data_IF_543451801390
#
_entry.id   IF_543451801390
#
_cell.length_a   1.000
_cell.length_b   1.000
_cell.length_c   1.000
_cell.angle_alpha   90.00
_cell.angle_beta   90.00
_cell.angle_gamma   90.00
#
_symmetry.space_group_name_H-M   'P 1'
#
loop_
_entity.id
_entity.type
_entity.pdbx_description
1 polymer ?
#
# COMPACT_ATOMS: atom_id res chain seq x y z
N UNK A 1 -12.62 -10.66 -7.57
CA UNK A 1 -12.46 -10.30 -5.99
C UNK A 1 -13.02 -9.17 -5.33
N UNK A 2 -13.64 -9.71 -4.76
CA UNK A 2 -14.11 -8.27 -3.82
C UNK A 2 -12.83 -7.27 -2.87
N UNK A 3 -12.89 -6.17 -2.93
CA UNK A 3 -11.43 -5.71 -2.44
C UNK A 3 -12.05 -4.52 -1.78
N UNK A 4 -11.94 -4.10 -0.29
CA UNK A 4 -12.11 -3.44 0.07
C UNK A 4 -10.62 -2.31 0.69
N UNK A 5 -10.38 -0.62 0.38
CA UNK A 5 -9.57 -0.49 0.42
C UNK A 5 -9.38 0.64 1.46
N UNK A 6 -8.99 0.84 2.14
CA UNK A 6 -9.25 1.45 3.91
C UNK A 6 -8.26 2.84 3.18
N UNK A 7 -8.47 4.09 2.99
CA UNK A 7 -7.39 5.41 2.66
C UNK A 7 -7.90 5.63 1.54
N UNK A 8 -7.91 6.79 1.12
CA UNK A 8 -8.11 7.30 -0.24
C UNK A 8 -6.79 8.62 -0.75
N UNK A 9 -5.86 8.30 0.57
CA UNK A 9 -4.33 9.47 -0.18
C UNK A 9 -3.63 8.42 -1.15
N UNK A 10 -2.63 8.86 -1.53
CA UNK A 10 -2.26 8.24 -2.78
C UNK A 10 -2.00 6.95 -2.97
N UNK A 11 -1.67 6.56 -1.63
CA UNK A 11 -1.21 4.58 -2.01
C UNK A 11 -2.48 3.82 -2.19
N UNK A 12 -3.16 4.53 -1.52
CA UNK A 12 -4.70 4.14 -1.25
C UNK A 12 -5.41 3.91 -2.52
N UNK A 13 -5.82 5.20 -3.13
CA UNK A 13 -6.65 5.60 -4.62
C UNK A 13 -5.69 4.89 -5.96
N UNK A 14 -4.71 5.04 -6.01
CA UNK A 14 -3.59 4.63 -7.27
C UNK A 14 -3.93 2.91 -6.64
N UNK A 15 -3.81 2.35 -5.32
CA UNK A 15 -3.50 0.65 -5.39
C UNK A 15 -4.96 0.49 -6.10
N UNK A 16 -5.89 0.75 -5.06
CA UNK A 16 -8.49 0.49 -5.32
C UNK A 16 -8.11 0.84 -6.86
N UNK A 17 -7.97 2.07 -7.36
CA UNK A 17 -8.24 1.98 -8.97
C UNK A 17 -7.11 1.32 -10.11
N UNK A 18 -6.05 0.93 -9.71
CA UNK A 18 -5.43 0.04 -10.38
C UNK A 18 -5.59 -1.75 -10.33
N UNK A 19 -5.71 -1.89 -9.03
CA UNK A 19 -6.75 -2.97 -8.90
C UNK A 19 -8.14 -3.36 -9.69
N UNK A 20 -8.95 -2.51 -9.98
CA UNK A 20 -10.39 -2.50 -10.36
C UNK A 20 -9.87 -2.38 -11.81
N UNK A 21 -8.81 -1.93 -12.41
CA UNK A 21 -8.51 -2.14 -13.89
C UNK A 21 -8.13 -3.46 -14.30
N UNK A 22 -7.23 -4.42 -13.08
CA UNK A 22 -6.80 -5.34 -13.45
C UNK A 22 -7.95 -6.45 -13.42
N UNK A 23 -9.50 -5.95 -12.92
CA UNK A 23 -10.72 -6.51 -13.15
C UNK A 23 -11.18 -6.97 -11.65
N UNK A 24 -10.98 -6.78 -10.77
CA UNK A 24 -11.17 -6.91 -9.45
C UNK A 24 -12.47 -6.04 -9.20
N UNK A 25 -13.87 -6.51 -8.14
CA UNK A 25 -14.17 -5.15 -7.38
C UNK A 25 -13.98 -4.40 -6.13
N UNK A 26 -13.91 -3.28 -6.73
CA UNK A 26 -13.13 -2.62 -5.56
C UNK A 26 -14.23 -0.94 -5.02
N UNK A 27 -13.77 -1.31 -3.18
CA UNK A 27 -14.57 -0.10 -2.59
C UNK A 27 -13.55 0.31 -2.12
N UNK A 28 -13.52 1.78 -2.10
CA UNK A 28 -12.62 2.70 -1.62
C UNK A 28 -12.60 3.14 -0.24
N UNK A 29 -12.25 3.22 0.91
CA UNK A 29 -13.32 3.77 1.96
C UNK A 29 -12.21 5.05 2.83
N UNK A 30 -13.24 5.98 2.82
CA UNK A 30 -12.30 7.08 3.40
C UNK A 30 -13.27 8.06 4.61
N UNK A 31 -12.63 8.00 5.23
CA UNK A 31 -13.70 9.04 6.89
C UNK A 31 -13.89 10.77 6.91
N UNK A 32 -13.05 10.92 5.38
CA UNK A 32 -13.11 12.29 4.70
C UNK A 32 -14.19 12.39 3.94
N UNK A 33 -15.32 12.58 4.57
CA UNK A 33 -16.84 12.62 3.49
C UNK A 33 -16.87 13.95 2.44
N UNK A 34 -15.54 14.94 2.43
CA UNK A 34 -15.47 15.67 1.63
C UNK A 34 -14.65 15.13 0.33
N UNK A 35 -13.58 14.13 0.40
CA UNK A 35 -12.79 13.86 -0.11
C UNK A 35 -13.74 12.76 -0.79
N UNK A 36 -14.90 12.01 -0.27
CA UNK A 36 -15.42 11.19 -0.77
C UNK A 36 -16.52 11.50 -2.11
N UNK A 37 -16.96 12.56 -1.76
CA UNK A 37 -17.78 13.14 -2.99
C UNK A 37 -17.01 13.76 -3.76
N UNK A 38 -15.74 14.39 -3.83
CA UNK A 38 -15.09 15.19 -4.85
C UNK A 38 -14.85 13.39 -5.34
N UNK A 39 -14.53 12.42 -5.09
CA UNK A 39 -14.31 11.40 -5.60
C UNK A 39 -15.48 10.40 -6.75
N UNK A 40 -17.06 10.43 -5.90
CA UNK A 40 -17.74 10.43 -6.77
C UNK A 40 -18.24 11.43 -7.66
N UNK A 41 -17.67 12.69 -7.78
CA UNK A 41 -17.97 13.40 -8.73
C UNK A 41 -16.62 13.61 -9.81
N UNK A 42 -15.99 12.45 -9.83
CA UNK A 42 -14.83 12.43 -10.72
C UNK A 42 -13.49 13.83 -10.50
N UNK A 43 -13.40 14.46 -9.07
CA UNK A 43 -12.75 15.39 -8.99
C UNK A 43 -11.20 14.20 -8.34
N UNK A 44 -9.98 14.55 -8.64
CA UNK A 44 -9.57 13.83 -7.85
C UNK A 44 -8.47 14.53 -6.95
N UNK A 45 -8.12 13.70 -5.38
CA UNK A 45 -7.74 14.84 -4.30
C UNK A 45 -6.07 15.05 -4.36
N UNK A 46 -5.35 14.09 -5.59
CA UNK A 46 -4.28 14.17 -5.86
C UNK A 46 -3.84 14.40 -7.16
N UNK A 47 -2.81 14.87 -7.60
CA UNK A 47 -2.11 14.78 -8.95
C UNK A 47 -1.13 13.70 -8.96
N UNK A 48 -2.05 12.68 -9.82
CA UNK A 48 -1.24 11.69 -10.34
C UNK A 48 -1.66 11.09 -12.17
N UNK A 49 -0.28 11.21 -13.24
CA UNK A 49 -0.80 11.41 -14.31
C UNK A 49 -1.13 10.14 -14.80
N UNK A 50 -2.42 10.08 -15.19
CA UNK A 50 -3.62 9.46 -16.09
C UNK A 50 -4.40 8.66 -14.55
N UNK A 51 -4.56 9.32 -13.52
CA UNK A 51 -5.45 8.31 -12.52
C UNK A 51 -7.09 8.99 -13.10
N UNK A 52 -6.64 10.29 -12.82
CA UNK A 52 -8.32 10.64 -13.75
C UNK A 52 -9.27 9.98 -14.69
N UNK A 53 -8.46 9.48 -15.73
CA UNK A 53 -9.12 8.70 -16.53
C UNK A 53 -9.37 7.34 -16.33
N UNK A 54 -8.77 6.56 -15.10
CA UNK A 54 -8.39 5.47 -14.92
C UNK A 54 -9.65 5.28 -13.85
N UNK A 55 -9.90 6.21 -12.96
CA UNK A 55 -11.00 6.07 -12.14
C UNK A 55 -12.24 6.24 -12.31
N UNK A 56 -12.56 7.43 -13.66
CA UNK A 56 -13.52 7.38 -14.29
C UNK A 56 -14.09 6.53 -15.13
N UNK A 57 -12.89 5.56 -15.95
CA UNK A 57 -13.28 4.18 -16.47
C UNK A 57 -13.62 3.05 -15.57
N UNK A 58 -13.26 2.60 -14.15
CA UNK A 58 -13.50 1.69 -13.60
C UNK A 58 -14.80 2.11 -13.23
N UNK A 59 -14.80 3.51 -12.56
CA UNK A 59 -16.01 3.51 -11.91
C UNK A 59 -17.15 3.66 -13.06
N UNK A 60 -17.36 4.03 -14.05
CA UNK A 60 -18.19 3.71 -15.30
C UNK A 60 -18.46 2.00 -15.48
N UNK A 61 -17.46 1.27 -15.63
CA UNK A 61 -17.27 -0.08 -15.16
C UNK A 61 -18.03 -0.83 -14.41
N UNK A 62 -18.28 0.04 -13.19
CA UNK A 62 -19.06 -0.43 -11.77
C UNK A 62 -18.27 -1.55 -11.24
N UNK A 63 -16.38 -1.63 -11.32
CA UNK A 63 -15.63 -2.45 -10.84
C UNK A 63 -15.40 -1.06 -9.38
N UNK A 64 -15.55 -0.03 -9.60
CA UNK A 64 -14.75 0.97 -8.65
C UNK A 64 -16.38 1.95 -7.98
N UNK A 65 -15.61 2.20 -6.85
CA UNK A 65 -16.53 2.99 -6.49
C UNK A 65 -15.92 3.73 -4.85
N UNK A 66 -16.90 4.68 -4.05
CA UNK A 66 -16.12 5.03 -3.23
C UNK A 66 -17.25 5.71 -2.12
N UNK A 67 -16.96 5.34 -0.82
CA UNK A 67 -17.58 5.35 0.44
C UNK A 67 -17.38 5.91 1.51
N UNK A 68 -17.63 6.55 2.49
CA UNK A 68 -17.40 6.46 3.95
C UNK A 68 -17.82 5.31 5.13
N UNK A 69 -18.75 4.78 4.42
CA UNK A 69 -19.39 3.47 5.29
C UNK A 69 -18.35 2.01 4.98
N UNK A 70 -17.78 2.14 5.98
CA UNK A 70 -16.72 0.53 5.98
C UNK A 70 -17.37 -0.66 6.01
N UNK A 71 -18.60 -0.81 6.83
CA UNK A 71 -19.02 -1.80 6.85
C UNK A 71 -19.65 -2.92 6.18
N UNK A 72 -20.09 -2.37 5.15
CA UNK A 72 -20.74 -2.91 3.81
C UNK A 72 -19.93 -3.44 2.75
N UNK A 73 -18.61 -2.80 3.18
CA UNK A 73 -16.98 -3.14 2.09
C UNK A 73 -16.61 -4.00 2.70
N UNK A 74 -16.41 -4.35 4.11
CA UNK A 74 -15.78 -4.82 4.49
C UNK A 74 -16.16 -6.24 4.82
N UNK A 75 -17.59 -6.36 5.10
CA UNK A 75 -18.71 -7.78 5.12
C UNK A 75 -18.61 -8.91 3.28
N UNK A 76 -18.34 -7.94 2.54
CA UNK A 76 -18.05 -8.50 1.17
C UNK A 76 -17.00 -8.57 0.73
N UNK A 77 -15.86 -8.35 1.64
CA UNK A 77 -14.44 -8.57 0.61
C UNK A 77 -13.78 -9.76 1.27
N UNK A 78 -13.17 -10.48 0.17
CA UNK A 78 -12.42 -11.17 0.14
C UNK A 78 -10.58 -10.74 0.61
N UNK A 79 -10.62 -9.47 0.56
CA UNK A 79 -9.00 -8.86 0.88
C UNK A 79 -10.10 -7.20 2.02
N UNK A 80 -8.94 -6.91 2.39
CA UNK A 80 -9.15 -5.79 3.44
C UNK A 80 -8.05 -4.76 3.05
N UNK A 81 -7.64 -4.02 2.84
CA UNK A 81 -6.32 -3.23 2.67
C UNK A 81 -6.24 -2.03 3.45
N UNK A 82 -5.02 -1.96 4.71
CA UNK A 82 -4.90 -0.63 5.39
C UNK A 82 -4.18 -0.09 4.58
N UNK A 83 -4.69 1.43 4.21
CA UNK A 83 -3.54 2.52 2.77
C UNK A 83 -3.60 3.57 3.81
N UNK A 84 -3.92 3.33 4.83
CA UNK A 84 -3.97 4.86 5.39
C UNK A 84 -2.68 5.59 5.82
N UNK A 85 -2.58 7.14 6.27
CA UNK A 85 -1.29 7.16 6.28
C UNK A 85 -1.19 6.87 7.65
N UNK A 86 0.66 7.08 7.51
CA UNK A 86 1.50 7.29 8.91
C UNK A 86 2.36 7.63 9.10
N UNK A 87 1.69 9.10 9.53
CA UNK A 87 2.57 10.70 9.73
C UNK A 87 3.71 10.01 10.70
N UNK A 88 5.00 11.04 10.74
CA UNK A 88 5.51 10.91 11.88
C UNK A 88 4.69 11.51 13.41
N UNK A 89 5.48 10.70 14.60
CA UNK A 89 4.83 11.35 15.41
C UNK A 89 5.06 12.90 15.73
N UNK A 90 4.60 13.48 17.01
CA UNK A 90 4.50 14.91 17.18
C UNK A 90 6.30 15.21 18.09
N UNK A 91 6.70 14.51 18.19
CA UNK A 91 8.07 14.65 18.34
C UNK A 91 9.12 13.71 17.33
N UNK A 92 8.62 13.49 16.23
CA UNK A 92 9.13 12.79 15.28
C UNK A 92 10.26 11.72 15.77
N UNK A 93 10.09 11.12 16.68
CA UNK A 93 10.69 9.91 16.75
C UNK A 93 10.42 8.08 16.56
N UNK A 94 9.08 8.51 16.32
CA UNK A 94 8.32 7.27 15.85
C UNK A 94 7.14 7.44 14.88
N UNK A 95 6.91 6.72 14.22
CA UNK A 95 5.59 6.33 13.22
C UNK A 95 4.28 6.05 14.05
N UNK A 96 3.53 7.34 13.64
CA UNK A 96 2.00 7.64 14.28
C UNK A 96 1.01 5.90 13.29
N UNK A 97 0.69 5.41 14.23
CA UNK A 97 0.23 4.59 14.03
C UNK A 97 -1.23 4.25 14.68
N UNK A 98 -1.49 5.51 14.72
CA UNK A 98 -3.31 5.42 15.59
C UNK A 98 -4.02 5.57 14.50
N UNK A 99 -4.16 5.69 13.22
CA UNK A 99 -5.03 5.43 12.20
C UNK A 99 -4.97 3.77 11.74
N UNK A 100 -3.79 3.56 11.74
CA UNK A 100 -3.49 1.75 11.21
C UNK A 100 -4.55 1.18 12.25
N UNK A 101 -4.20 1.59 13.76
CA UNK A 101 -5.39 0.66 14.94
C UNK A 101 -7.24 1.20 14.68
N UNK A 102 -6.75 2.21 14.32
CA UNK A 102 -8.56 2.48 14.40
C UNK A 102 -8.93 1.69 13.13
N UNK A 103 -8.30 1.69 11.92
CA UNK A 103 -8.84 1.25 10.88
C UNK A 103 -9.31 -0.54 11.38
N UNK A 104 -8.24 -1.41 11.98
CA UNK A 104 -8.10 -2.59 12.30
C UNK A 104 -9.74 -2.94 13.11
N UNK A 105 -9.65 -1.65 14.03
CA UNK A 105 -11.09 -1.69 15.29
C UNK A 105 -12.22 -1.69 14.12
N UNK A 106 -12.05 -0.78 13.63
CA UNK A 106 -12.95 -0.84 12.69
C UNK A 106 -13.85 -2.47 11.38
N UNK A 107 -12.93 -2.66 11.08
CA UNK A 107 -12.75 -3.95 10.24
C UNK A 107 -13.31 -4.90 11.19
N UNK A 108 -12.51 -5.01 12.16
CA UNK A 108 -12.67 -6.19 13.36
C UNK A 108 -14.58 -5.90 13.22
N UNK A 109 -14.83 -4.75 13.85
CA UNK A 109 -16.28 -4.84 14.15
C UNK A 109 -17.36 -5.13 12.92
N UNK A 110 -16.63 -4.85 11.59
CA UNK A 110 -17.28 -5.49 10.39
C UNK A 110 -16.91 -6.32 9.57
N UNK A 111 -16.47 -7.65 10.27
CA UNK A 111 -16.02 -8.88 9.48
C UNK A 111 -16.58 -9.88 9.68
N UNK A 112 -16.85 -10.34 8.57
CA UNK A 112 -18.09 -11.42 8.38
C UNK A 112 -17.71 -12.50 7.30
N UNK A 113 -17.64 -13.61 7.80
CA UNK A 113 -16.83 -14.53 7.09
C UNK A 113 -15.08 -14.37 7.10
N UNK A 114 -14.47 -15.44 6.05
CA UNK A 114 -13.29 -15.23 6.30
C UNK A 114 -12.68 -14.04 5.49
N UNK A 115 -11.38 -13.27 6.00
CA UNK A 115 -11.22 -11.98 5.29
C UNK A 115 -9.58 -11.90 5.40
N UNK A 116 -8.71 -11.99 4.00
CA UNK A 116 -7.81 -11.22 4.45
C UNK A 116 -6.96 -9.90 4.63
N UNK A 117 -7.01 -9.31 5.83
CA UNK A 117 -6.25 -8.13 6.57
C UNK A 117 -4.95 -7.98 6.10
N UNK A 118 -4.92 -6.47 5.13
CA UNK A 118 -3.42 -6.78 4.61
C UNK A 118 -3.30 -5.10 4.77
N UNK A 119 -1.91 -5.18 5.28
CA UNK A 119 -1.38 -4.24 5.96
C UNK A 119 0.26 -3.11 4.65
N UNK A 120 -0.69 -2.16 4.31
CA UNK A 120 -0.22 -1.60 3.02
C UNK A 120 0.89 -0.67 3.34
N UNK A 121 -0.05 0.34 4.27
CA UNK A 121 0.72 1.52 4.80
C UNK A 121 2.33 0.93 5.83
N UNK A 122 2.80 1.64 5.28
CA UNK A 122 4.36 1.96 5.80
C UNK A 122 4.55 1.98 7.54
N UNK A 123 4.54 0.60 7.88
CA UNK A 123 4.41 0.21 9.07
C UNK A 123 5.62 -0.13 10.05
N UNK A 124 6.23 0.41 11.04
CA UNK A 124 7.58 -0.64 11.55
C UNK A 124 7.20 -2.02 11.68
N UNK A 125 8.29 -2.71 12.20
CA UNK A 125 8.47 -4.19 12.42
C UNK A 125 7.94 -4.35 13.56
N UNK A 126 6.27 -5.26 13.37
CA UNK A 126 5.75 -5.83 14.54
C UNK A 126 3.73 -5.52 14.32
N UNK A 127 3.50 -4.27 13.51
CA UNK A 127 2.98 -3.86 13.59
C UNK A 127 1.39 -4.76 12.98
N UNK A 128 1.89 -5.32 12.02
CA UNK A 128 0.98 -6.83 11.63
C UNK A 128 0.72 -7.76 12.75
N UNK A 129 1.44 -8.09 13.64
CA UNK A 129 1.00 -8.60 15.28
C UNK A 129 -0.09 -8.01 15.98
N UNK A 130 0.75 -6.38 16.04
CA UNK A 130 -0.52 -6.01 16.55
C UNK A 130 -1.64 -5.48 16.23
N UNK A 131 -1.83 -5.22 15.18
CA UNK A 131 -3.13 -5.52 13.66
C UNK A 131 -3.98 -7.02 14.12
N UNK A 132 -3.03 -7.73 14.09
CA UNK A 132 -4.03 -9.21 14.54
C UNK A 132 -4.33 -9.51 15.87
N UNK A 133 -3.81 -8.80 17.11
CA UNK A 133 -4.06 -8.54 18.22
C UNK A 133 -5.32 -7.93 18.69
N UNK A 134 -5.21 -6.51 17.79
CA UNK A 134 -6.35 -5.70 18.07
C UNK A 134 -7.94 -6.50 17.33
N UNK A 135 -7.46 -7.11 16.65
CA UNK A 135 -8.76 -7.72 15.19
C UNK A 135 -9.58 -8.71 16.65
N UNK A 136 -8.61 -9.78 16.87
CA UNK A 136 -9.05 -11.01 17.69
C UNK A 136 -9.06 -10.89 19.00
N UNK A 137 -9.05 -10.14 19.51
CA UNK A 137 -9.05 -9.03 20.76
C UNK A 137 -10.79 -8.36 20.90
N UNK A 138 -11.32 -8.09 19.66
CA UNK A 138 -12.24 -7.62 19.22
C UNK A 138 -13.58 -8.88 18.74
N UNK A 139 -12.90 -9.39 17.87
CA UNK A 139 -13.50 -10.22 17.34
C UNK A 139 -12.75 -11.55 17.37
N UNK A 140 -12.80 -12.60 18.76
CA UNK A 140 -12.28 -13.91 18.52
C UNK A 140 -12.52 -14.61 17.50
N UNK A 141 -13.99 -15.29 17.46
CA UNK A 141 -14.54 -16.05 16.75
C UNK A 141 -14.36 -15.66 14.74
N UNK A 142 -13.82 -14.35 14.76
CA UNK A 142 -13.64 -14.27 13.21
C UNK A 142 -12.67 -15.18 12.49
N UNK A 143 -13.19 -15.37 11.38
CA UNK A 143 -11.82 -16.35 10.53
C UNK A 143 -11.27 -14.83 9.92
N UNK A 144 -10.29 -15.13 9.91
CA UNK A 144 -9.20 -13.83 9.18
C UNK A 144 -7.48 -15.00 9.47
N UNK A 145 -6.59 -13.85 8.33
CA UNK A 145 -5.33 -13.38 8.56
C UNK A 145 -5.01 -12.52 8.56
N UNK A 146 -3.60 -11.62 8.99
CA UNK A 146 -3.25 -10.31 8.75
C UNK A 146 -1.94 -10.61 7.73
N UNK A 147 -1.84 -9.91 6.52
CA UNK A 147 -1.12 -9.67 5.90
C UNK A 147 0.28 -8.32 5.86
N UNK A 148 1.27 -8.21 5.36
CA UNK A 148 1.74 -7.38 5.50
C UNK A 148 1.99 -7.17 3.60
N UNK A 149 1.55 -6.17 2.50
CA UNK A 149 1.84 -6.36 1.44
C UNK A 149 2.53 -4.39 1.37
N UNK A 150 3.87 -4.19 1.56
CA UNK A 150 4.11 -2.58 1.16
C UNK A 150 3.98 -2.80 0.26
N UNK A 151 3.72 -1.00 0.15
CA UNK A 151 4.03 -0.47 -1.42
C UNK A 151 5.65 -0.03 -1.92
N UNK A 152 6.06 -0.11 -2.81
CA UNK A 152 7.15 0.67 -3.39
C UNK A 152 7.04 1.76 -4.57
N UNK A 153 5.74 2.60 -4.67
CA UNK A 153 5.30 3.42 -5.22
C UNK A 153 5.98 5.06 -5.44
N UNK A 154 6.59 5.58 -6.58
CA UNK A 154 6.96 6.67 -6.71
C UNK A 154 5.90 7.94 -6.96
N UNK A 155 5.88 8.62 -6.33
CA UNK A 155 4.54 10.19 -6.77
C UNK A 155 4.97 10.34 -8.05
N UNK A 156 4.17 10.90 -8.87
CA UNK A 156 4.10 11.01 -10.12
C UNK A 156 3.99 9.71 -11.15
N UNK A 157 4.75 8.70 -10.69
CA UNK A 157 4.93 7.55 -11.43
C UNK A 157 3.79 6.21 -10.88
N UNK A 158 3.32 6.29 -10.02
CA UNK A 158 2.33 5.06 -9.00
C UNK A 158 1.95 4.69 -10.31
N UNK A 159 1.05 4.85 -10.85
CA UNK A 159 0.26 4.03 -11.97
C UNK A 159 1.23 2.52 -12.85
N UNK A 160 2.45 3.31 -13.02
CA UNK A 160 3.28 2.14 -13.71
C UNK A 160 3.94 1.53 -12.97
N UNK A 161 4.22 2.22 -11.54
CA UNK A 161 5.20 1.38 -10.92
C UNK A 161 3.98 0.17 -10.12
N UNK A 162 2.90 0.50 -9.83
CA UNK A 162 1.91 -0.63 -10.16
C UNK A 162 2.01 -1.68 -10.97
N UNK A 163 1.23 -0.70 -12.12
CA UNK A 163 1.00 -1.96 -13.00
C UNK A 163 2.19 -3.06 -13.62
N UNK A 164 3.73 -2.46 -13.58
CA UNK A 164 4.79 -3.01 -13.79
C UNK A 164 6.02 -3.03 -12.60
N UNK A 165 5.43 -3.34 -11.32
CA UNK A 165 6.38 -3.48 -10.50
C UNK A 165 8.05 -4.49 -10.27
N UNK A 166 9.17 -3.69 -9.70
CA UNK A 166 10.01 -4.53 -10.20
C UNK A 166 10.02 -5.69 -9.28
N UNK A 167 9.20 -6.37 -8.60
CA UNK A 167 8.46 -6.81 -7.27
C UNK A 167 7.13 -6.58 -6.51
N UNK A 168 6.63 -7.60 -6.18
CA UNK A 168 5.43 -7.49 -5.20
C UNK A 168 5.96 -8.09 -3.85
N UNK A 169 5.86 -7.71 -2.77
CA UNK A 169 6.35 -8.30 -1.38
C UNK A 169 5.38 -9.08 -0.53
N UNK A 170 5.06 -9.85 -0.11
CA UNK A 170 4.28 -10.68 0.86
C UNK A 170 4.54 -10.88 1.98
N UNK A 171 4.40 -10.60 2.93
CA UNK A 171 4.40 -11.16 4.31
C UNK A 171 3.42 -12.00 4.99
N UNK A 172 3.51 -12.94 5.05
CA UNK A 172 2.34 -13.93 5.92
C UNK A 172 3.15 -15.11 6.00
N UNK A 173 2.30 -15.95 6.86
CA UNK A 173 2.55 -17.52 7.74
C UNK A 173 1.79 -18.52 7.23
N UNK A 174 0.30 -17.72 6.73
CA UNK A 174 -0.94 -18.21 6.41
C UNK A 174 -0.29 -18.85 4.97
N UNK A 175 -1.12 -20.08 4.90
CA UNK A 175 -0.86 -20.58 3.34
C UNK A 175 -2.20 -20.25 2.34
N UNK A 176 -3.63 -20.55 3.38
CA UNK A 176 -4.75 -19.74 2.84
C UNK A 176 -4.75 -18.16 2.88
N UNK A 177 -4.41 -17.66 3.52
CA UNK A 177 -3.76 -15.80 2.79
C UNK A 177 -2.83 -15.83 2.22
N UNK A 178 -1.87 -16.57 1.47
CA UNK A 178 -1.02 -16.92 0.37
C UNK A 178 -1.15 -17.29 -1.26
N UNK A 179 -2.34 -17.96 -1.04
CA UNK A 179 -3.03 -18.32 -2.30
C UNK A 179 -4.57 -17.23 -2.41
N UNK A 180 -4.99 -16.86 -1.87
CA UNK A 180 -5.93 -15.49 -1.58
C UNK A 180 -4.81 -14.53 -2.37
N UNK A 181 -3.59 -14.29 -1.52
CA UNK A 181 -2.90 -13.20 -2.40
C UNK A 181 -2.42 -13.49 -3.93
N UNK A 182 -1.97 -14.52 -3.86
CA UNK A 182 -1.22 -15.06 -5.21
C UNK A 182 -2.66 -14.78 -6.12
N UNK A 183 -3.86 -15.58 -6.35
CA UNK A 183 -5.22 -14.62 -6.93
C UNK A 183 -5.03 -13.68 -7.31
N UNK A 184 -5.26 -12.82 -6.20
CA UNK A 184 -5.45 -11.41 -6.32
C UNK A 184 -4.24 -10.78 -7.18
N UNK A 185 -3.28 -11.34 -6.96
CA UNK A 185 -2.04 -10.82 -7.51
C UNK A 185 -2.03 -11.54 -8.80
N UNK A 186 -2.35 -12.07 -9.77
CA UNK A 186 -2.28 -13.20 -10.68
C UNK A 186 -2.30 -11.96 -11.75
N UNK A 187 -2.93 -11.25 -12.09
CA UNK A 187 -3.07 -10.48 -13.31
C UNK A 187 -1.79 -9.73 -13.66
N UNK A 188 -0.94 -9.52 -12.76
CA UNK A 188 0.31 -8.93 -12.75
C UNK A 188 1.28 -10.20 -13.02
N UNK A 189 1.09 -11.29 -12.67
CA UNK A 189 2.15 -12.60 -12.82
C UNK A 189 2.17 -12.42 -14.30
N UNK A 190 1.26 -12.21 -15.17
CA UNK A 190 1.64 -12.49 -16.69
C UNK A 190 2.01 -11.41 -17.22
N UNK A 191 2.58 -10.37 -17.00
CA UNK A 191 3.68 -10.00 -16.94
C UNK A 191 5.07 -10.19 -16.30
N UNK A 192 4.85 -11.17 -16.17
CA UNK A 192 6.55 -11.78 -15.09
C UNK A 192 6.93 -11.19 -14.35
N UNK A 193 6.01 -10.60 -13.37
CA UNK A 193 6.14 -9.81 -11.83
C UNK A 193 6.61 -10.64 -11.29
N UNK A 194 8.13 -10.81 -10.12
CA UNK A 194 7.92 -11.89 -9.18
C UNK A 194 7.37 -11.17 -8.24
N UNK A 195 6.89 -12.16 -7.40
CA UNK A 195 5.88 -11.98 -6.00
C UNK A 195 6.95 -12.96 -4.99
N UNK A 196 7.75 -12.06 -4.39
CA UNK A 196 8.41 -12.31 -3.35
C UNK A 196 7.20 -12.75 -1.84
N UNK A 197 7.23 -14.22 -1.20
CA UNK A 197 6.65 -14.70 -0.24
C UNK A 197 7.38 -14.46 0.98
N UNK A 198 7.29 -13.89 2.04
CA UNK A 198 7.96 -14.04 2.96
C UNK A 198 7.21 -14.36 4.40
N UNK A 199 8.24 -13.85 5.25
CA UNK A 199 7.44 -13.61 7.02
C UNK A 199 6.86 -12.46 7.00
N UNK A 200 5.87 -12.21 7.55
CA UNK A 200 5.17 -11.01 8.26
C UNK A 200 6.21 -9.95 8.76
N UNK A 201 7.45 -10.05 9.67
CA UNK A 201 8.25 -9.27 10.20
C UNK A 201 9.39 -8.83 8.91
N UNK A 202 9.40 -9.58 8.26
CA UNK A 202 10.51 -9.41 6.81
C UNK A 202 9.81 -8.29 5.90
N UNK A 203 8.45 -8.76 5.85
CA UNK A 203 8.05 -8.02 4.54
C UNK A 203 7.76 -6.29 5.17
N UNK A 204 7.62 -6.18 6.26
CA UNK A 204 7.60 -4.87 6.74
C UNK A 204 8.73 -4.49 6.86
N UNK A 205 9.95 -4.96 7.44
CA UNK A 205 11.38 -4.34 7.34
C UNK A 205 12.02 -4.06 5.28
N UNK A 206 11.47 -5.05 4.67
CA UNK A 206 12.12 -4.68 3.85
C UNK A 206 11.82 -3.38 3.39
N UNK A 207 10.56 -2.35 3.39
CA UNK A 207 10.29 -1.55 3.03
C UNK A 207 11.07 -0.30 3.85
N UNK A 208 11.12 -0.43 4.87
CA UNK A 208 12.26 0.57 5.63
C UNK A 208 13.63 0.28 4.93
N UNK A 209 14.07 -1.19 4.82
CA UNK A 209 15.00 -1.36 4.38
C UNK A 209 16.06 -0.89 2.69
N UNK A 210 13.95 -0.56 2.17
CA UNK A 210 14.43 -0.05 0.94
C UNK A 210 14.57 1.25 0.97
N UNK A 211 13.56 2.18 1.55
CA UNK A 211 13.63 3.35 1.09
C UNK A 211 15.08 3.63 2.21
N UNK A 212 15.44 3.45 3.38
CA UNK A 212 16.66 3.73 4.13
C UNK A 212 17.62 3.70 2.88
N UNK A 213 17.60 2.81 2.17
CA UNK A 213 19.29 2.38 1.35
C UNK A 213 19.45 3.68 0.39
N UNK A 214 17.62 3.76 -0.22
CA UNK A 214 18.23 4.54 -1.56
C UNK A 214 18.47 5.87 -0.90
N UNK A 215 17.92 6.16 0.23
CA UNK A 215 18.65 7.88 1.21
C UNK A 215 19.94 7.51 1.21
N UNK A 216 20.36 6.35 1.84
CA UNK A 216 22.02 6.36 1.67
C UNK A 216 22.89 6.64 0.35
N UNK A 217 22.50 5.75 -0.79
CA UNK A 217 22.79 5.99 -2.23
C UNK A 217 22.73 7.62 -2.27
N UNK A 218 21.51 7.89 -1.85
CA UNK A 218 21.88 9.78 -2.49
C UNK A 218 22.56 10.43 -1.55
N UNK A 219 22.49 10.63 0.18
CA UNK A 219 23.52 11.22 0.67
C UNK A 219 25.07 10.84 0.83
N UNK A 220 25.40 9.64 0.22
CA UNK A 220 26.30 9.09 0.00
C UNK A 220 27.08 9.83 -1.43
N UNK A 221 26.55 9.94 -2.56
CA UNK A 221 27.08 10.52 -3.65
C UNK A 221 27.08 11.70 -3.70
N UNK A 222 25.97 12.70 -2.40
CA UNK A 222 26.36 14.12 -2.19
C UNK A 222 27.46 14.50 -1.71
N UNK A 223 27.90 13.32 -0.96
CA UNK A 223 29.09 13.90 0.14
C UNK A 223 30.22 13.64 -0.31
N UNK A 224 29.88 12.75 -1.74
CA UNK A 224 30.94 12.85 -2.59
C UNK A 224 31.28 14.02 -3.44
N UNK A 225 30.27 14.41 -3.96
CA UNK A 225 29.93 15.72 -4.72
C UNK A 225 30.65 16.85 -3.92
N UNK A 226 30.57 16.84 -2.40
CA UNK A 226 31.37 17.84 -1.48
C UNK A 226 32.58 17.79 -1.65
N UNK A 227 33.14 16.75 -2.03
CA UNK A 227 34.67 16.24 -1.84
C UNK A 227 35.36 16.57 -3.43
N UNK A 228 34.32 16.21 -4.16
CA UNK A 228 34.69 16.85 -5.98
C UNK A 228 34.85 18.50 -6.00
N UNK A 229 34.19 19.13 -5.09
CA UNK A 229 34.43 20.55 -5.05
C UNK A 229 35.72 20.89 -4.54
N UNK A 230 36.22 20.20 -3.49
CA UNK A 230 37.72 20.62 -3.29
C UNK A 230 38.26 20.05 -4.26
N UNK A 231 38.45 18.58 -4.77
CA UNK A 231 39.39 18.30 -5.66
C UNK A 231 39.78 18.12 -6.70
N UNK A 232 38.34 19.09 -7.25
CA UNK A 232 38.18 19.59 -8.98
C UNK A 232 38.27 18.08 -9.91
N UNK A 233 37.51 17.77 -9.21
CA UNK A 233 36.44 16.06 -10.03
C UNK A 233 35.64 16.68 -10.14
N UNK A 234 34.60 15.86 -10.91
CA UNK A 234 33.56 15.48 -11.77
C UNK A 234 32.40 14.71 -10.91
N UNK A 235 31.19 15.30 -10.42
CA UNK A 235 30.83 13.95 -9.51
C UNK A 235 29.95 13.59 -10.77
N UNK A 236 29.68 13.96 -11.67
CA UNK A 236 28.75 13.05 -13.20
C UNK A 236 29.24 12.04 -13.54
N UNK A 237 30.62 11.90 -13.68
CA UNK A 237 31.58 11.08 -14.35
C UNK A 237 31.88 10.10 -13.39
N UNK A 238 32.45 10.46 -11.90
CA UNK A 238 32.34 9.91 -10.87
C UNK A 238 30.69 8.85 -10.64
N UNK A 239 29.68 9.23 -10.56
CA UNK A 239 28.31 8.78 -10.71
C UNK A 239 28.10 7.85 -11.70
N UNK A 240 28.50 8.26 -13.00
CA UNK A 240 28.46 7.12 -14.33
C UNK A 240 29.80 5.92 -13.67
N UNK A 241 31.18 6.58 -14.01
CA UNK A 241 31.82 5.26 -13.72
C UNK A 241 31.52 3.98 -12.05
N UNK A 242 30.78 4.45 -11.25
CA UNK A 242 30.54 3.47 -10.56
C UNK A 242 29.27 2.90 -10.68
N UNK A 243 28.53 3.22 -11.24
CA UNK A 243 26.97 2.91 -12.15
C UNK A 243 27.29 2.01 -13.14
N UNK A 244 28.63 1.86 -14.06
CA UNK A 244 28.02 1.22 -14.78
C UNK A 244 28.73 -0.13 -14.33
#
# INVERSE_FOLDING_TARGET
MHITMIGTGYVGLVSGTCFSEVGHDVVCVDKDAAKVEKLNNGEMPIFEPGLDSLVASNVKAGRLSFTTDLKGPVNAADAVFIAVGTPSSADNTHADLSYVYAAAREVADALDGYTVVVNKSTVPVGTGREVEDIIRGARPEAEFDVVSNPEFLREGSAINDFMRPDRVVIGTNSDRARDVMKEMYRPLFLIETPILFTKRPTAELIKYAANAFLATKITFINEIADLCEVVEADVHDVARGIGL
#
